data_IF_662761763573
#
_entry.id   IF_662761763573
#
_cell.length_a   1.000
_cell.length_b   1.000
_cell.length_c   1.000
_cell.angle_alpha   90.00
_cell.angle_beta   90.00
_cell.angle_gamma   90.00
#
_symmetry.space_group_name_H-M   'P 1'
#
loop_
_entity.id
_entity.type
_entity.pdbx_description
1 polymer ?
#
# COMPACT_ATOMS: atom_id res chain seq x y z
N UNK A 1 45.82 -38.27 -4.82
CA UNK A 1 45.97 -36.58 -4.77
C UNK A 1 44.30 -35.81 -5.83
N UNK A 2 43.51 -37.23 -6.35
CA UNK A 2 42.59 -36.69 -6.88
C UNK A 2 41.06 -36.40 -6.22
N UNK A 3 41.09 -36.76 -4.95
CA UNK A 3 40.31 -36.60 -3.55
C UNK A 3 40.53 -34.98 -2.99
N UNK A 4 41.23 -34.30 -2.87
CA UNK A 4 41.62 -33.26 -2.21
C UNK A 4 40.81 -31.77 -3.18
N UNK A 5 41.36 -32.01 -4.40
CA UNK A 5 40.60 -30.96 -5.17
C UNK A 5 39.26 -31.22 -5.42
N UNK A 6 38.53 -32.33 -5.34
CA UNK A 6 37.11 -32.91 -5.66
C UNK A 6 36.47 -31.68 -4.65
N UNK A 7 36.92 -32.35 -3.12
CA UNK A 7 36.53 -31.85 -1.72
C UNK A 7 36.82 -29.73 -1.87
N UNK A 8 37.49 -29.76 -2.48
CA UNK A 8 38.09 -27.94 -2.44
C UNK A 8 37.25 -27.40 -3.26
N UNK A 9 36.63 -28.46 -4.51
CA UNK A 9 35.62 -27.50 -5.52
C UNK A 9 34.01 -27.53 -4.91
N UNK A 10 34.07 -28.53 -3.84
CA UNK A 10 32.34 -28.76 -3.60
C UNK A 10 32.27 -27.66 -2.24
N UNK A 11 33.42 -27.27 -1.57
CA UNK A 11 33.51 -26.31 -0.64
C UNK A 11 33.72 -24.80 -0.81
N UNK A 12 33.97 -24.47 -2.06
CA UNK A 12 33.79 -23.29 -2.81
C UNK A 12 32.63 -23.09 -3.37
N UNK A 13 31.77 -24.34 -4.04
CA UNK A 13 30.38 -23.78 -4.84
C UNK A 13 29.38 -24.04 -3.78
N UNK A 14 29.41 -24.62 -2.39
CA UNK A 14 28.68 -24.61 -1.06
C UNK A 14 28.69 -23.30 -0.70
N UNK A 15 29.95 -22.35 -0.27
CA UNK A 15 30.49 -20.99 0.12
C UNK A 15 29.85 -19.70 -1.22
N UNK A 16 30.05 -20.35 -2.45
CA UNK A 16 29.13 -19.29 -3.48
C UNK A 16 27.93 -19.92 -3.30
N UNK A 17 27.10 -20.43 -3.20
CA UNK A 17 25.44 -20.58 -2.90
C UNK A 17 24.92 -19.60 -1.40
N UNK A 18 25.71 -20.10 -0.56
CA UNK A 18 25.53 -19.74 0.62
C UNK A 18 25.51 -17.95 0.79
N UNK A 19 27.25 -17.06 -0.03
CA UNK A 19 26.53 -16.23 -0.13
C UNK A 19 25.64 -15.54 -1.17
N UNK A 20 25.22 -16.24 -2.07
CA UNK A 20 23.80 -15.65 -2.89
C UNK A 20 22.72 -15.68 -2.19
N UNK A 21 22.52 -16.46 -1.54
CA UNK A 21 21.30 -16.47 -0.77
C UNK A 21 21.20 -15.90 0.49
N UNK A 22 22.12 -15.26 1.11
CA UNK A 22 22.38 -14.26 2.45
C UNK A 22 22.64 -12.47 1.49
N UNK A 23 22.83 -12.47 0.42
CA UNK A 23 22.46 -11.74 -0.56
C UNK A 23 21.23 -11.44 -0.62
N UNK A 24 20.25 -12.84 -1.19
CA UNK A 24 18.89 -12.23 -1.29
C UNK A 24 18.40 -12.28 -0.05
N UNK A 25 18.17 -12.88 0.87
CA UNK A 25 17.29 -12.77 2.23
C UNK A 25 18.12 -10.86 2.86
N UNK A 26 19.34 -10.61 2.36
CA UNK A 26 19.39 -9.25 2.82
C UNK A 26 18.21 -8.10 2.12
N UNK A 27 18.05 -8.46 0.86
CA UNK A 27 17.72 -7.51 -0.13
C UNK A 27 15.97 -7.59 -0.07
N UNK A 28 15.73 -8.81 0.28
CA UNK A 28 14.25 -8.65 0.53
C UNK A 28 13.62 -8.78 1.93
N UNK A 29 15.04 -8.39 2.90
CA UNK A 29 14.46 -8.12 4.32
C UNK A 29 14.21 -6.06 4.00
N UNK A 30 15.41 -5.27 3.39
CA UNK A 30 15.31 -4.18 3.18
C UNK A 30 13.96 -3.55 2.25
N UNK A 31 13.65 -4.43 1.16
CA UNK A 31 12.41 -4.22 0.50
C UNK A 31 10.66 -4.35 1.47
N UNK A 32 11.33 -5.28 2.34
CA UNK A 32 9.64 -5.19 3.15
C UNK A 32 9.66 -4.42 4.38
N UNK A 33 11.14 -4.03 4.90
CA UNK A 33 10.79 -2.84 5.99
C UNK A 33 10.50 -1.06 5.00
N UNK A 34 11.05 -0.94 4.24
CA UNK A 34 10.21 -0.21 3.03
C UNK A 34 8.81 -0.06 2.97
N UNK A 35 8.61 -1.35 2.50
CA UNK A 35 6.96 -1.34 2.35
C UNK A 35 6.22 -0.98 3.45
N UNK A 36 6.81 -1.53 5.04
CA UNK A 36 6.02 -1.30 6.13
C UNK A 36 6.24 -0.11 6.52
N UNK A 37 7.55 0.76 6.29
CA UNK A 37 7.53 2.13 6.57
C UNK A 37 6.68 3.12 5.80
N UNK A 38 6.11 2.62 4.00
CA UNK A 38 5.00 3.35 3.71
C UNK A 38 3.76 2.86 4.14
N UNK A 39 3.26 1.66 4.54
CA UNK A 39 2.02 1.54 5.27
C UNK A 39 1.94 2.34 6.24
N UNK A 40 3.06 2.46 7.09
CA UNK A 40 2.78 3.46 8.42
C UNK A 40 2.88 4.59 8.24
N UNK A 41 3.58 5.11 7.39
CA UNK A 41 2.93 6.86 6.65
C UNK A 41 1.97 7.01 5.73
N UNK A 42 1.34 5.99 5.22
CA UNK A 42 0.46 6.20 4.55
C UNK A 42 -0.69 5.95 5.44
N UNK A 43 -0.85 5.21 6.79
CA UNK A 43 -1.74 5.17 7.46
C UNK A 43 -1.99 6.69 8.16
N UNK A 44 -0.78 7.09 8.83
CA UNK A 44 -0.44 8.28 9.50
C UNK A 44 -0.84 9.61 8.22
N UNK A 45 -1.09 9.82 7.25
CA UNK A 45 -1.72 10.73 6.69
C UNK A 45 -2.96 10.49 6.39
N UNK A 46 -3.52 9.47 6.52
CA UNK A 46 -4.87 9.19 5.95
C UNK A 46 -5.47 9.51 7.31
N UNK A 47 -4.90 9.48 8.52
CA UNK A 47 -5.36 9.95 9.99
C UNK A 47 -5.61 11.51 10.13
N UNK A 48 -4.15 11.57 9.44
CA UNK A 48 -4.44 12.96 9.32
C UNK A 48 -5.26 14.19 8.66
N UNK A 49 -5.35 13.05 7.31
CA UNK A 49 -6.37 13.56 6.57
C UNK A 49 -7.77 13.46 6.70
N UNK A 50 -8.36 12.73 7.98
CA UNK A 50 -9.41 12.68 8.28
C UNK A 50 -10.25 13.68 9.58
N UNK A 51 -8.77 14.08 10.08
CA UNK A 51 -8.91 14.93 11.04
C UNK A 51 -9.20 16.25 10.33
N UNK A 52 -8.34 16.49 9.29
CA UNK A 52 -8.79 18.34 8.77
C UNK A 52 -9.89 17.86 7.72
N UNK A 53 -10.40 16.88 7.12
CA UNK A 53 -11.62 16.77 6.07
C UNK A 53 -12.79 16.06 6.60
N UNK A 54 -12.50 15.62 8.02
CA UNK A 54 -13.89 14.84 8.47
C UNK A 54 -14.09 15.46 9.63
N UNK A 55 -13.73 15.39 10.46
CA UNK A 55 -13.43 16.38 11.95
C UNK A 55 -13.36 17.22 12.46
N UNK A 56 -12.85 18.13 11.35
CA UNK A 56 -12.61 19.65 11.93
C UNK A 56 -13.25 20.31 11.01
N UNK A 57 -13.90 20.24 10.13
CA UNK A 57 -15.02 20.34 9.36
C UNK A 57 -16.28 19.89 10.60
N UNK A 58 -16.71 18.93 10.84
CA UNK A 58 -18.14 18.58 11.46
C UNK A 58 -17.98 19.47 12.80
N UNK A 59 -16.98 19.37 13.36
CA UNK A 59 -16.61 20.49 14.45
C UNK A 59 -16.83 22.24 14.22
N UNK A 60 -16.69 22.18 13.04
CA UNK A 60 -17.09 23.55 12.88
C UNK A 60 -18.42 23.93 12.43
N UNK A 61 -18.87 22.67 11.72
CA UNK A 61 -20.48 23.42 10.86
C UNK A 61 -21.45 22.40 12.00
N UNK A 62 -21.68 22.40 13.62
CA UNK A 62 -21.76 22.42 14.47
C UNK A 62 -22.92 20.80 14.57
N UNK A 63 -22.80 20.12 13.27
CA UNK A 63 -23.43 18.60 12.74
C UNK A 63 -22.70 17.99 12.09
N UNK A 64 -23.54 17.10 11.53
CA UNK A 64 -23.03 15.36 10.72
C UNK A 64 -22.98 16.34 9.14
N UNK A 65 -21.93 17.02 8.44
CA UNK A 65 -21.77 17.23 6.97
C UNK A 65 -22.32 16.06 6.24
N UNK A 66 -22.84 16.33 4.90
CA UNK A 66 -22.71 15.29 3.79
C UNK A 66 -21.56 15.17 3.07
N UNK A 67 -20.85 16.25 3.24
CA UNK A 67 -19.89 16.85 2.37
C UNK A 67 -18.12 16.09 2.59
N UNK A 68 -18.67 15.89 4.24
CA UNK A 68 -17.08 15.42 4.88
C UNK A 68 -16.29 14.00 4.61
N UNK A 69 -14.89 13.70 4.43
CA UNK A 69 -14.42 12.79 4.03
C UNK A 69 -15.00 11.81 4.58
N UNK A 70 -15.56 10.63 3.87
CA UNK A 70 -16.00 9.17 4.11
C UNK A 70 -14.45 8.20 4.89
N UNK A 71 -15.27 8.21 5.93
CA UNK A 71 -14.08 7.22 6.82
C UNK A 71 -13.99 5.77 6.24
N UNK A 72 -15.29 4.96 5.85
CA UNK A 72 -15.50 3.67 5.37
C UNK A 72 -14.63 3.38 3.92
N UNK A 73 -14.94 4.63 3.32
CA UNK A 73 -14.05 4.56 1.68
C UNK A 73 -12.49 4.44 1.99
N UNK A 74 -12.55 5.71 3.21
CA UNK A 74 -10.47 5.67 3.36
C UNK A 74 -10.00 4.40 4.09
N UNK A 75 -10.53 3.94 4.97
CA UNK A 75 -10.55 2.69 5.51
C UNK A 75 -10.52 1.09 4.85
N UNK A 76 -11.48 1.26 3.43
CA UNK A 76 -11.52 0.01 2.41
C UNK A 76 -9.84 0.39 1.41
N UNK A 77 -9.54 1.69 1.31
CA UNK A 77 -8.63 2.10 0.78
C UNK A 77 -7.18 1.15 1.47
N UNK A 78 -7.39 1.94 2.59
CA UNK A 78 -5.80 1.25 3.43
C UNK A 78 -6.06 -0.02 3.31
N UNK A 79 -6.66 -0.74 3.97
CA UNK A 79 -7.03 -1.95 3.84
C UNK A 79 -6.79 -3.01 2.44
N UNK A 80 -7.23 -2.44 1.43
CA UNK A 80 -6.62 -2.75 0.42
C UNK A 80 -5.18 -2.84 0.07
N UNK A 81 -5.07 -1.22 0.41
CA UNK A 81 -3.67 -0.79 0.15
C UNK A 81 -2.29 -1.93 1.15
N UNK A 82 -2.67 -2.35 2.22
CA UNK A 82 -2.06 -3.17 3.02
C UNK A 82 -1.92 -4.55 2.49
N UNK A 83 -3.02 -4.93 1.95
CA UNK A 83 -2.92 -6.27 1.20
C UNK A 83 -2.49 -6.52 0.20
N UNK A 84 -2.20 -5.20 -0.53
CA UNK A 84 -1.33 -4.66 -1.86
C UNK A 84 -0.23 -5.86 -1.59
N UNK A 85 0.63 -5.49 -0.20
CA UNK A 85 1.72 -5.98 0.07
C UNK A 85 1.84 -7.81 -0.14
N UNK A 86 0.66 -8.34 0.08
CA UNK A 86 0.90 -9.92 -0.32
C UNK A 86 1.33 -10.25 -1.53
N UNK A 87 0.29 -8.88 -2.16
CA UNK A 87 0.19 -9.19 -3.61
C UNK A 87 0.86 -8.77 -4.49
N UNK A 88 1.89 -8.16 -3.83
CA UNK A 88 3.01 -7.58 -4.64
C UNK A 88 4.04 -8.24 -5.11
N UNK A 89 4.31 -9.12 -4.48
CA UNK A 89 4.92 -10.89 -4.48
C UNK A 89 5.01 -11.47 -5.40
N UNK A 90 4.19 -11.35 -6.03
CA UNK A 90 3.42 -12.39 -7.21
C UNK A 90 2.87 -11.52 -7.78
N UNK A 91 4.11 -11.26 -8.96
CA UNK A 91 3.64 -10.40 -10.27
C UNK A 91 2.78 -10.68 -11.19
N UNK A 92 2.01 -11.74 -10.71
CA UNK A 92 0.66 -12.22 -11.92
C UNK A 92 -0.67 -11.72 -11.43
N UNK A 93 -0.34 -11.91 -10.16
CA UNK A 93 -2.09 -11.22 -9.38
C UNK A 93 -2.00 -9.81 -9.37
N UNK A 94 -1.00 -8.83 -9.45
CA UNK A 94 -1.24 -6.98 -9.25
C UNK A 94 -2.18 -6.32 -10.59
N UNK A 95 -2.81 -7.36 -11.46
CA UNK A 95 -3.13 -6.52 -12.25
C UNK A 95 -4.65 -7.09 -12.13
N UNK A 96 -5.31 -8.38 -11.74
CA UNK A 96 -6.38 -8.50 -11.36
C UNK A 96 -6.61 -8.32 -9.60
N UNK A 97 -5.65 -7.82 -8.94
CA UNK A 97 -6.14 -7.28 -7.60
C UNK A 97 -6.41 -5.97 -7.66
N UNK A 98 -5.24 -5.36 -8.84
CA UNK A 98 -5.76 -3.61 -9.17
C UNK A 98 -7.25 -3.45 -9.33
N UNK A 99 -7.65 -4.44 -10.30
CA UNK A 99 -9.19 -4.48 -10.48
C UNK A 99 -9.98 -4.45 -9.77
N UNK A 100 -9.66 -5.78 -8.76
CA UNK A 100 -10.68 -6.39 -7.68
C UNK A 100 -10.88 -4.64 -6.92
N UNK A 101 -9.81 -4.57 -6.98
CA UNK A 101 -9.35 -3.31 -5.22
C UNK A 101 -9.94 -2.15 -6.29
N UNK A 102 -10.01 -1.33 -7.09
CA UNK A 102 -11.15 -0.59 -7.99
C UNK A 102 -12.40 -0.94 -8.02
N UNK A 103 -12.66 -2.12 -8.08
CA UNK A 103 -14.43 -2.51 -7.89
C UNK A 103 -14.77 -2.05 -6.59
N UNK A 104 -14.14 -2.80 -5.64
CA UNK A 104 -14.66 -3.08 -4.55
C UNK A 104 -14.77 -1.43 -3.90
N UNK A 105 -13.53 -0.53 -4.30
CA UNK A 105 -14.20 0.68 -3.91
C UNK A 105 -15.24 1.63 -4.25
N UNK A 106 -15.35 1.27 -5.36
CA UNK A 106 -16.81 2.12 -6.13
C UNK A 106 -17.44 0.94 -5.08
N UNK A 107 -18.08 -0.03 -5.15
CA UNK A 107 -19.16 -0.92 -4.50
C UNK A 107 -19.06 0.11 -2.94
N UNK A 108 -18.25 0.11 -2.34
CA UNK A 108 -18.36 0.64 -1.21
C UNK A 108 -18.58 2.57 -1.44
N UNK A 109 -18.06 2.85 -2.07
CA UNK A 109 -18.58 4.64 -2.50
C UNK A 109 -19.85 4.67 -2.99
N UNK A 110 -20.83 3.64 -3.44
CA UNK A 110 -21.90 3.46 -3.47
C UNK A 110 -22.80 3.29 -3.17
N UNK A 111 -22.46 2.16 -2.33
CA UNK A 111 -23.24 2.08 -0.67
C UNK A 111 -23.30 3.10 -0.22
N UNK A 112 -22.26 3.95 0.14
CA UNK A 112 -22.38 5.32 1.12
C UNK A 112 -23.18 6.09 0.76
N UNK A 113 -23.37 6.20 -0.98
CA UNK A 113 -24.59 7.46 -1.03
C UNK A 113 -25.66 7.07 -1.15
N UNK A 114 -25.77 6.09 -1.18
CA UNK A 114 -27.30 4.90 -1.59
C UNK A 114 -27.82 5.21 0.07
N UNK A 115 -26.94 4.63 0.80
CA UNK A 115 -27.35 4.90 2.54
C UNK A 115 -27.68 6.28 2.47
N UNK A 116 -27.30 7.49 2.15
CA UNK A 116 -27.52 8.82 2.60
C UNK A 116 -26.27 9.28 3.94
N UNK A 117 -25.17 8.22 3.53
CA UNK A 117 -24.31 8.94 4.50
C UNK A 117 -23.46 9.51 4.05
N UNK A 118 -23.16 9.75 2.35
CA UNK A 118 -22.41 10.91 2.25
C UNK A 118 -23.00 10.95 0.51
N UNK A 119 -22.25 12.33 -0.10
CA UNK A 119 -22.23 12.77 -0.80
C UNK A 119 -21.24 12.31 -1.83
N UNK A 120 -21.73 13.13 -3.04
CA UNK A 120 -20.12 12.43 -3.99
C UNK A 120 -18.97 13.36 -3.81
N UNK A 121 -19.21 14.30 -3.30
CA UNK A 121 -18.37 15.39 -2.88
C UNK A 121 -17.54 14.43 -1.67
N UNK A 122 -18.08 13.88 -0.71
CA UNK A 122 -17.52 13.48 0.76
C UNK A 122 -16.54 12.19 0.04
N UNK A 123 -17.29 11.22 -0.86
CA UNK A 123 -16.78 10.43 -1.53
C UNK A 123 -15.04 10.76 -2.38
N UNK A 124 -15.35 11.80 -2.74
CA UNK A 124 -14.50 12.09 -3.87
C UNK A 124 -13.09 12.65 -2.91
N UNK A 125 -13.58 13.53 -1.94
CA UNK A 125 -12.29 13.97 -0.67
C UNK A 125 -11.96 12.29 -0.33
N UNK A 126 -12.20 11.64 0.16
CA UNK A 126 -11.93 10.45 0.96
C UNK A 126 -11.09 9.74 -0.37
N UNK A 127 -11.41 9.33 -1.43
CA UNK A 127 -10.53 8.99 -2.74
C UNK A 127 -9.49 9.88 -2.97
N UNK A 128 -9.34 11.13 -2.92
CA UNK A 128 -8.15 11.86 -3.07
C UNK A 128 -7.09 11.99 -2.02
N UNK A 129 -7.49 11.73 -0.55
CA UNK A 129 -6.79 11.94 0.67
C UNK A 129 -6.22 10.21 0.92
N UNK A 130 -6.82 9.34 0.35
CA UNK A 130 -6.58 7.84 -0.09
C UNK A 130 -5.39 7.93 -1.37
N UNK A 131 -5.74 8.53 -2.38
CA UNK A 131 -4.43 8.45 -3.52
C UNK A 131 -3.18 9.36 -2.98
N UNK A 132 -3.41 10.60 -2.34
CA UNK A 132 -2.66 11.05 -2.11
C UNK A 132 -1.95 10.66 -0.86
N UNK A 133 -2.25 10.22 0.18
CA UNK A 133 -1.48 9.20 1.32
C UNK A 133 -0.85 8.12 0.74
N UNK A 134 -1.15 7.47 -0.60
CA UNK A 134 -0.29 6.39 -0.98
C UNK A 134 1.07 6.62 -1.80
N UNK A 135 0.66 7.80 -2.55
CA UNK A 135 1.56 8.66 -3.43
C UNK A 135 2.82 9.66 -2.69
N UNK A 136 2.81 10.12 -1.83
CA UNK A 136 3.50 10.75 -0.63
C UNK A 136 5.04 10.08 -0.73
N UNK A 137 4.37 8.81 0.27
CA UNK A 137 5.58 8.10 0.82
C UNK A 137 6.72 7.14 -0.42
N UNK A 138 6.26 7.01 -1.50
CA UNK A 138 6.57 6.57 -2.83
C UNK A 138 6.98 8.17 -3.84
N UNK A 139 6.76 9.21 -3.67
CA UNK A 139 7.07 10.31 -4.55
C UNK A 139 8.18 9.80 -5.20
N UNK A 140 9.30 9.15 -4.74
CA UNK A 140 10.74 9.01 -5.63
C UNK A 140 10.62 7.70 -6.65
N UNK A 141 9.69 6.77 -6.47
CA UNK A 141 9.56 5.59 -7.20
C UNK A 141 8.43 6.20 -8.19
N UNK A 142 7.55 7.00 -8.04
CA UNK A 142 6.47 7.62 -8.76
C UNK A 142 7.61 8.82 -9.91
N UNK A 143 8.63 9.46 -9.42
CA UNK A 143 9.35 9.93 -10.00
C UNK A 143 10.12 9.32 -10.69
N UNK A 144 10.47 8.38 -11.20
CA UNK A 144 11.57 7.38 -11.22
C UNK A 144 11.28 6.98 -12.62
N UNK A 145 9.81 6.93 -13.13
CA UNK A 145 8.88 6.20 -13.62
C UNK A 145 8.46 4.93 -13.49
N UNK A 146 7.23 4.23 -13.61
CA UNK A 146 6.13 3.15 -13.28
C UNK A 146 7.04 2.29 -13.79
N UNK A 147 7.68 1.68 -13.42
CA UNK A 147 7.74 0.20 -13.84
C UNK A 147 6.91 -1.08 -13.41
N UNK A 148 5.97 -1.04 -13.94
CA UNK A 148 4.68 -2.26 -13.93
C UNK A 148 5.33 -4.03 -13.88
#
# INVERSE_FOLDING_TARGET
>A
MKKNKARSKKTKETAKKQKVKNQENKKLNTKTEQQLIWISYTAILMVIGLIFFKYLPMYLSEGNILYDASYHVLFTILLLYILWFFIDQKKSWRIPYFIFSGVLIIIVSLQRIIAQEHNEVGIILALLIGAVSIIIPRWKEFMGGVKF
#
